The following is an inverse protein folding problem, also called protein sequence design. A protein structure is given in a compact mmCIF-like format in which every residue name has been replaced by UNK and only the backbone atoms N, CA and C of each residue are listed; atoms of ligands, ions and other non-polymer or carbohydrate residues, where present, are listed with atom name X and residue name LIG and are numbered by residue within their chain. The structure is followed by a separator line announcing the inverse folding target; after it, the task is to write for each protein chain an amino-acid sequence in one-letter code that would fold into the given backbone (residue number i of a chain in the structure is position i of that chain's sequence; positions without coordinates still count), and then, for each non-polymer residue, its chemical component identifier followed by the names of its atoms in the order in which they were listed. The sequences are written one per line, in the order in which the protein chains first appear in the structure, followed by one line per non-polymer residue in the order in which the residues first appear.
data_IF_622982842485
#
_entry.id   IF_622982842485
#
_cell.length_a   1.000
_cell.length_b   1.000
_cell.length_c   1.000
_cell.angle_alpha   90.00
_cell.angle_beta   90.00
_cell.angle_gamma   90.00
#
_symmetry.space_group_name_H-M   'P 1'
#
loop_
_entity.id
_entity.type
_entity.pdbx_description
1 polymer ?
#
# COMPACT_ATOMS: atom_id res chain seq x y z
N UNK A 1 2.31 -2.78 -28.31
CA UNK A 1 2.26 -2.81 -27.04
C UNK A 1 3.44 -2.47 -26.09
N UNK A 2 3.65 -1.88 -25.32
CA UNK A 2 5.02 -1.48 -24.21
C UNK A 2 4.76 -3.40 -23.32
N UNK A 3 6.11 -3.99 -23.14
CA UNK A 3 6.38 -5.38 -22.72
C UNK A 3 5.93 -4.77 -21.34
N UNK A 4 5.11 -6.06 -20.61
CA UNK A 4 5.12 -5.93 -19.14
C UNK A 4 6.53 -5.76 -18.48
N UNK A 5 6.67 -4.91 -17.54
CA UNK A 5 7.97 -4.71 -16.97
C UNK A 5 8.30 -5.88 -15.90
N UNK A 6 9.32 -6.82 -16.46
CA UNK A 6 9.40 -8.06 -15.06
C UNK A 6 10.43 -7.79 -14.04
N UNK A 7 10.76 -6.46 -13.91
CA UNK A 7 11.63 -5.94 -12.99
C UNK A 7 10.69 -4.55 -12.12
N UNK A 8 11.02 -4.95 -10.67
CA UNK A 8 10.89 -3.70 -9.68
C UNK A 8 11.82 -2.61 -10.10
N UNK A 9 12.05 -1.81 -10.86
CA UNK A 9 12.85 -1.53 -11.20
C UNK A 9 13.32 -0.32 -10.05
N UNK A 10 14.59 0.70 -9.56
CA UNK A 10 14.23 1.57 -9.01
C UNK A 10 13.92 2.14 -9.49
N UNK A 11 14.24 2.98 -10.77
CA UNK A 11 13.99 4.24 -11.62
C UNK A 11 12.17 4.18 -11.76
N UNK A 12 11.34 3.55 -11.86
CA UNK A 12 9.88 3.17 -11.97
C UNK A 12 9.24 3.22 -11.28
N UNK A 13 9.36 3.35 -9.88
CA UNK A 13 8.78 3.83 -8.65
C UNK A 13 9.07 5.54 -8.45
N UNK A 14 7.79 6.39 -8.54
CA UNK A 14 7.75 7.62 -7.83
C UNK A 14 7.38 7.82 -6.32
N UNK A 15 7.58 8.67 -6.02
CA UNK A 15 6.32 9.10 -5.27
C UNK A 15 5.18 8.82 -5.30
N UNK A 16 4.29 8.61 -4.51
CA UNK A 16 2.91 8.34 -4.89
C UNK A 16 2.02 6.90 -5.60
N UNK A 17 3.27 6.34 -6.03
CA UNK A 17 3.19 5.09 -6.71
C UNK A 17 2.48 4.09 -5.54
N UNK A 18 1.76 3.11 -5.92
CA UNK A 18 1.61 2.21 -4.63
C UNK A 18 1.83 0.87 -5.03
N UNK A 19 2.31 -0.04 -4.27
CA UNK A 19 3.04 -1.63 -4.86
C UNK A 19 2.07 -2.51 -3.83
N UNK A 20 1.37 -3.00 -4.83
CA UNK A 20 0.20 -4.01 -4.18
C UNK A 20 0.97 -5.70 -4.25
N UNK A 21 0.40 -6.26 -3.50
CA UNK A 21 1.74 -7.72 -3.43
C UNK A 21 0.76 -8.45 -2.81
N UNK A 22 0.93 -10.08 -3.72
CA UNK A 22 0.15 -10.88 -2.98
C UNK A 22 1.36 -11.59 -2.52
N UNK A 23 0.97 -11.50 -0.81
CA UNK A 23 2.28 -12.46 0.31
C UNK A 23 1.30 -13.61 0.52
N UNK A 24 2.29 -14.41 0.70
CA UNK A 24 1.60 -15.90 1.19
C UNK A 24 2.38 -16.10 2.51
N UNK A 25 2.85 -15.35 2.77
CA UNK A 25 3.28 -15.28 4.68
C UNK A 25 2.63 -15.42 5.65
N UNK A 26 2.61 -15.90 6.54
CA UNK A 26 1.83 -16.65 7.45
C UNK A 26 0.94 -15.45 7.99
N UNK A 27 1.82 -14.28 8.78
CA UNK A 27 0.92 -12.76 8.96
C UNK A 27 0.09 -12.50 8.34
N UNK A 28 -0.13 -12.38 6.84
CA UNK A 28 -1.04 -12.11 6.12
C UNK A 28 -2.40 -13.23 5.50
N UNK A 29 -2.33 -14.26 6.35
CA UNK A 29 -3.38 -14.92 6.74
C UNK A 29 -5.06 -14.75 6.70
N UNK A 30 -4.93 -14.03 7.87
CA UNK A 30 -5.91 -13.16 8.70
C UNK A 30 -6.55 -12.29 7.45
N UNK A 31 -6.07 -11.71 6.47
CA UNK A 31 -6.30 -10.84 6.01
C UNK A 31 -7.14 -11.44 4.37
N UNK A 32 -6.10 -13.03 4.28
CA UNK A 32 -6.55 -13.37 3.28
C UNK A 32 -8.15 -14.50 3.37
N UNK A 33 -8.24 -14.85 4.49
CA UNK A 33 -9.63 -15.21 4.49
C UNK A 33 -10.88 -14.31 4.52
N UNK A 34 -10.86 -13.37 4.75
CA UNK A 34 -11.70 -12.20 4.44
C UNK A 34 -11.55 -11.45 3.30
N UNK A 35 -10.45 -11.08 2.73
CA UNK A 35 -10.27 -10.73 1.30
C UNK A 35 -9.95 -12.06 0.59
N UNK A 36 -11.53 -11.93 -0.49
CA UNK A 36 -11.46 -12.77 -1.81
C UNK A 36 -10.78 -12.52 -2.63
N UNK A 37 -9.50 -11.34 -2.52
CA UNK A 37 -9.19 -10.54 -3.64
C UNK A 37 -7.72 -11.16 -3.89
N UNK A 38 -7.19 -10.50 -4.93
CA UNK A 38 -5.97 -10.71 -5.44
C UNK A 38 -4.86 -10.50 -5.10
N UNK A 39 -4.90 -9.13 -4.35
CA UNK A 39 -3.45 -8.45 -3.13
C UNK A 39 -4.05 -8.73 -2.11
N UNK A 40 -3.21 -8.68 -0.91
CA UNK A 40 -3.37 -8.95 0.51
C UNK A 40 -2.33 -8.22 1.11
N UNK A 41 -1.41 -7.50 0.44
CA UNK A 41 -0.50 -6.54 1.19
C UNK A 41 -0.23 -5.30 0.37
N UNK A 42 -0.04 -3.88 0.50
CA UNK A 42 0.26 -2.51 -0.17
C UNK A 42 1.68 -2.03 0.53
N UNK A 43 2.41 -1.08 0.26
CA UNK A 43 2.91 -0.12 0.44
C UNK A 43 3.30 0.93 -0.74
N UNK A 44 3.27 1.81 0.38
CA UNK A 44 3.28 3.50 -0.30
C UNK A 44 4.94 3.33 -1.03
N UNK A 45 5.18 3.93 -2.28
CA UNK A 45 6.44 4.17 -2.88
C UNK A 45 7.09 6.15 -2.10
N UNK A 46 7.76 5.56 -1.79
CA UNK A 46 8.83 7.06 -1.47
C UNK A 46 9.25 7.86 -2.48
N UNK A 47 9.35 7.04 -3.76
CA UNK A 47 10.31 6.70 -4.77
C UNK A 47 11.78 6.71 -4.93
N UNK A 48 12.58 6.76 -5.83
CA UNK A 48 14.05 6.32 -5.84
C UNK A 48 14.49 4.82 -5.52
N UNK A 49 12.89 3.95 -5.22
CA UNK A 49 13.09 2.23 -4.93
C UNK A 49 12.62 2.11 -3.65
N UNK A 50 12.71 3.49 -3.25
CA UNK A 50 12.02 3.18 -1.38
C UNK A 50 10.87 2.99 -1.34
N UNK A 51 10.17 2.11 -0.28
CA UNK A 51 8.72 2.25 -0.26
C UNK A 51 9.16 2.35 1.47
N UNK A 52 7.52 2.68 2.08
CA UNK A 52 6.90 2.51 3.28
C UNK A 52 5.73 1.53 3.49
N UNK A 53 5.76 0.46 4.72
CA UNK A 53 4.81 -0.26 4.66
C UNK A 53 4.91 -0.08 5.77
N UNK A 54 3.65 -0.84 6.37
CA UNK A 54 3.15 -1.51 8.08
C UNK A 54 3.12 -3.18 8.01
N UNK A 55 4.15 -3.62 8.75
CA UNK A 55 4.43 -5.03 9.01
C UNK A 55 4.47 -5.58 10.18
N UNK A 56 4.18 -6.88 10.40
CA UNK A 56 4.61 -7.65 11.80
C UNK A 56 5.76 -7.05 12.16
N UNK A 57 5.99 -5.77 13.76
CA UNK A 57 7.16 -5.14 13.81
C UNK A 57 7.08 -3.93 13.44
N UNK A 58 6.48 -3.68 13.15
CA UNK A 58 5.76 -1.77 12.86
C UNK A 58 6.28 -1.48 11.35
N UNK A 59 6.20 -0.04 11.44
CA UNK A 59 6.08 0.96 9.88
C UNK A 59 7.44 0.91 9.88
N UNK A 60 8.32 0.94 8.52
CA UNK A 60 9.59 0.24 7.97
C UNK A 60 9.72 0.78 6.80
N UNK A 61 11.01 1.50 6.55
CA UNK A 61 11.33 1.87 5.00
C UNK A 61 12.29 0.66 4.35
N UNK A 62 11.95 0.46 3.50
CA UNK A 62 12.54 -0.33 2.62
C UNK A 62 12.82 -0.74 1.53
N UNK A 63 14.16 -1.47 0.58
CA UNK A 63 13.91 -1.10 -0.58
C UNK A 63 13.04 -1.55 -1.61
N UNK A 64 12.07 -1.20 -2.71
CA UNK A 64 10.56 -1.87 -3.55
C UNK A 64 11.67 -3.04 -4.24
N UNK A 65 12.71 -3.49 -4.74
CA UNK A 65 12.92 -4.43 -4.53
C UNK A 65 13.35 -6.00 -3.78
N UNK A 66 12.86 -5.64 -2.32
CA UNK A 66 12.26 -6.69 -1.41
C UNK A 66 11.21 -7.68 -1.84
N UNK A 67 10.21 -7.23 -3.05
CA UNK A 67 9.14 -8.01 -3.33
C UNK A 67 9.80 -8.33 -5.27
N UNK A 68 10.85 -8.30 -5.25
CA UNK A 68 11.23 -8.91 -6.63
C UNK A 68 10.47 -10.06 -6.63
N UNK A 69 10.68 -11.15 -6.24
CA UNK A 69 10.56 -12.54 -6.35
C UNK A 69 9.12 -12.97 -5.72
N UNK A 70 7.85 -11.94 -5.50
CA UNK A 70 6.53 -11.93 -5.15
C UNK A 70 5.77 -11.84 -6.75
N UNK A 71 4.60 -11.97 -6.61
CA UNK A 71 3.61 -11.47 -7.34
C UNK A 71 2.69 -9.93 -6.98
N UNK A 72 2.91 -9.17 -7.64
CA UNK A 72 2.87 -7.87 -7.36
C UNK A 72 2.23 -6.93 -8.58
N UNK A 73 1.53 -5.39 -8.55
CA UNK A 73 1.35 -4.82 -9.38
C UNK A 73 1.57 -3.28 -8.96
N UNK A 74 2.14 -2.74 -9.72
CA UNK A 74 2.60 -1.24 -9.30
C UNK A 74 1.80 0.44 -9.75
N UNK A 75 1.36 0.05 -9.21
CA UNK A 75 -0.09 1.02 -9.61
C UNK A 75 0.40 2.96 -9.38
N UNK A 76 0.35 3.71 -10.37
CA UNK A 76 0.52 5.32 -10.22
C UNK A 76 -1.05 5.82 -10.56
N UNK A 77 -1.41 6.59 -9.61
CA UNK A 77 -2.56 7.66 -9.91
C UNK A 77 -2.17 8.21 -11.20
N UNK A 78 -3.99 8.12 -11.50
CA UNK A 78 -4.37 8.39 -13.28
C UNK A 78 -4.09 10.14 -13.06
N UNK A 79 -4.35 10.62 -12.04
CA UNK A 79 -3.71 12.77 -12.02
C UNK A 79 -2.94 12.58 -11.49
N UNK A 80 -1.88 13.10 -12.22
CA UNK A 80 -0.34 13.23 -11.43
C UNK A 80 -0.83 14.45 -10.11
N UNK A 81 0.15 13.92 -9.01
CA UNK A 81 0.35 14.59 -8.06
C UNK A 81 0.84 15.86 -8.14
N UNK A 82 0.83 16.69 -7.69
CA UNK A 82 1.37 18.07 -7.25
C UNK A 82 2.55 18.11 -6.96
N UNK A 83 3.59 19.00 -6.68
CA UNK A 83 4.91 18.15 -6.04
C UNK A 83 4.39 18.93 -4.76
N UNK A 84 3.50 19.96 -4.27
CA UNK A 84 2.77 20.09 -2.85
C UNK A 84 2.16 18.84 -1.74
N UNK A 85 1.16 18.22 -2.82
CA UNK A 85 0.62 16.69 -1.94
C UNK A 85 1.86 15.99 -2.13
N UNK A 86 2.87 15.74 -2.96
CA UNK A 86 3.70 14.68 -2.98
C UNK A 86 4.67 14.78 -1.92
N UNK A 87 5.26 16.11 -1.35
CA UNK A 87 6.03 16.57 0.10
C UNK A 87 4.86 16.74 1.15
N UNK A 88 3.46 16.84 0.88
CA UNK A 88 2.59 16.55 2.09
C UNK A 88 2.60 14.55 2.47
N UNK A 89 2.55 14.16 1.60
CA UNK A 89 2.56 12.53 1.61
C UNK A 89 3.72 12.12 2.00
N UNK A 90 5.19 12.71 1.49
CA UNK A 90 6.17 12.29 2.12
C UNK A 90 6.60 12.75 3.56
N UNK A 91 6.42 13.50 4.35
CA UNK A 91 6.34 14.27 5.30
C UNK A 91 5.24 13.48 6.18
N UNK A 92 4.39 13.13 6.14
CA UNK A 92 3.47 12.90 7.09
C UNK A 92 3.82 10.83 7.11
N UNK A 93 4.05 10.27 5.86
CA UNK A 93 4.67 9.09 5.71
C UNK A 93 5.83 8.54 6.49
N UNK A 94 6.79 9.79 6.63
CA UNK A 94 8.04 9.77 7.30
C UNK A 94 7.79 9.67 8.30
N UNK A 95 6.59 11.03 9.21
CA UNK A 95 6.14 10.89 10.57
C UNK A 95 5.66 9.63 11.12
N UNK A 96 5.19 8.52 10.24
CA UNK A 96 4.67 7.51 10.74
C UNK A 96 6.32 6.16 11.18
N UNK A 97 7.34 6.49 10.46
CA UNK A 97 8.75 5.72 10.23
C UNK A 97 8.48 5.11 12.36
N UNK A 98 8.72 4.09 11.88
CA UNK A 98 8.85 3.06 13.96
C UNK A 98 7.66 2.62 14.54
N UNK A 99 6.43 3.40 13.85
CA UNK A 99 5.13 2.82 14.86
C UNK A 99 5.03 2.39 14.79
N UNK A 100 4.15 1.17 16.07
CA UNK A 100 3.76 -0.17 15.41
C UNK A 100 2.62 -0.62 14.72
N UNK A 101 2.93 -1.92 14.85
CA UNK A 101 1.42 -2.59 13.93
C UNK A 101 0.43 -2.77 14.78
N UNK A 102 -0.58 -2.54 13.94
CA UNK A 102 -2.12 -2.37 14.42
C UNK A 102 -2.71 -3.91 14.13
N UNK A 103 -2.53 -4.77 15.14
CA UNK A 103 -3.07 -6.47 14.99
C UNK A 103 -4.04 -6.19 15.34
N UNK A 104 -4.69 -5.50 16.48
CA UNK A 104 -6.24 -4.95 16.29
C UNK A 104 -6.96 -4.57 15.86
N UNK A 105 -6.62 -3.86 14.71
CA UNK A 105 -7.20 -3.76 13.22
C UNK A 105 -7.35 -4.71 12.00
N UNK A 106 -5.87 -5.30 12.49
CA UNK A 106 -6.12 -6.62 10.99
C UNK A 106 -6.70 -7.82 11.57
N UNK A 107 -7.35 -7.91 13.07
CA UNK A 107 -7.81 -8.72 13.78
C UNK A 107 -9.86 -7.93 13.54
N UNK A 108 -9.77 -6.50 13.56
CA UNK A 108 -11.25 -6.16 12.91
C UNK A 108 -11.73 -6.51 11.97
N UNK A 109 -10.73 -6.61 11.02
CA UNK A 109 -10.62 -6.73 9.37
C UNK A 109 -11.69 -8.01 9.13
N UNK A 110 -10.98 -9.09 10.33
CA UNK A 110 -11.76 -10.60 9.83
C UNK A 110 -12.98 -10.69 10.68
N UNK A 111 -13.09 -9.81 11.91
CA UNK A 111 -14.11 -9.84 12.31
C UNK A 111 -15.46 -8.69 11.66
N UNK A 112 -14.95 -7.99 10.69
CA UNK A 112 -15.60 -6.71 10.20
C UNK A 112 -16.18 -5.88 10.82
N UNK A 113 -15.70 -5.29 12.28
CA UNK A 113 -15.66 -4.67 13.42
C UNK A 113 -14.33 -3.47 12.61
N UNK A 114 -14.63 -2.34 13.07
CA UNK A 114 -13.41 -1.32 12.60
C UNK A 114 -13.05 -0.83 14.28
N UNK A 115 -12.17 -1.54 14.23
CA UNK A 115 -11.11 -1.49 15.52
C UNK A 115 -9.55 -0.95 14.71
N UNK A 116 -9.37 0.29 15.93
CA UNK A 116 -8.56 1.06 15.35
C UNK A 116 -7.14 1.36 16.90
N UNK A 117 -5.83 0.54 17.07
CA UNK A 117 -5.05 1.40 17.77
C UNK A 117 -4.45 2.81 17.65
N UNK A 118 -4.76 3.73 18.29
CA UNK A 118 -3.89 4.97 18.24
C UNK A 118 -2.46 4.57 17.82
N UNK A 119 -1.98 5.37 17.21
CA UNK A 119 -0.22 5.58 16.57
C UNK A 119 0.00 3.91 16.33
N UNK A 120 -1.14 3.24 15.35
CA UNK A 120 0.11 1.77 15.03
C UNK A 120 -0.85 2.18 13.58
N UNK A 121 -0.71 1.18 12.87
CA UNK A 121 -0.87 1.01 11.41
C UNK A 121 -1.17 -0.76 11.11
N UNK A 122 -1.83 -1.18 10.10
CA UNK A 122 -1.88 -1.67 9.41
C UNK A 122 -1.53 -1.43 7.95
N UNK A 123 -1.10 -2.24 6.58
CA UNK A 123 -0.58 -2.32 5.67
C UNK A 123 -1.12 -1.10 4.83
N UNK A 124 -2.65 -0.91 4.45
CA UNK A 124 -3.88 -0.41 3.38
C UNK A 124 -3.96 0.99 4.56
N UNK A 125 -4.38 0.76 5.74
CA UNK A 125 -5.34 1.86 6.55
C UNK A 125 -3.51 3.18 5.94
N UNK A 126 -2.19 2.66 6.34
CA UNK A 126 -0.93 3.51 6.59
C UNK A 126 -0.50 4.23 4.86
N UNK A 127 -1.06 3.13 4.04
CA UNK A 127 -1.54 4.13 2.58
C UNK A 127 -2.36 5.05 2.11
N UNK A 128 -3.52 4.35 2.65
CA UNK A 128 -4.53 5.69 2.82
C UNK A 128 -4.58 6.66 3.74
N UNK A 129 -4.27 6.78 4.64
CA UNK A 129 -3.30 7.81 5.70
C UNK A 129 -2.47 8.78 5.35
N UNK A 130 -1.66 8.03 4.73
CA UNK A 130 -0.49 8.98 4.05
C UNK A 130 -1.45 9.73 2.88
N UNK A 131 -1.95 9.39 1.76
CA UNK A 131 -2.89 9.94 1.20
C UNK A 131 -3.96 10.96 1.35
N UNK A 132 -4.66 10.44 2.32
CA UNK A 132 -5.83 11.52 3.44
C UNK A 132 -5.09 12.98 4.02
N UNK A 133 -3.94 12.70 4.05
CA UNK A 133 -2.73 13.63 4.61
C UNK A 133 -3.03 15.04 3.84
N UNK A 134 -2.52 14.68 2.70
CA UNK A 134 -2.30 15.70 1.03
C UNK A 134 -3.82 15.93 0.78
N UNK A 135 -5.01 14.86 1.22
CA UNK A 135 -6.33 15.19 0.89
C UNK A 135 -6.63 14.77 -0.56
N UNK A 136 -5.97 13.43 -1.07
CA UNK A 136 -5.75 12.81 -2.14
C UNK A 136 -6.29 11.69 -2.29
N UNK A 137 -7.75 11.50 -3.07
CA UNK A 137 -8.89 11.11 -3.38
C UNK A 137 -8.32 9.16 -3.88
N UNK A 138 -8.23 8.47 -2.92
CA UNK A 138 -7.54 6.83 -3.43
C UNK A 138 -8.93 5.33 -3.67
N UNK A 139 -9.81 5.67 -2.68
CA UNK A 139 -11.19 5.37 -2.68
C UNK A 139 -12.37 6.33 -2.75
N UNK A 140 -13.40 5.28 -3.55
CA UNK A 140 -14.91 5.79 -3.75
C UNK A 140 -15.40 6.33 -2.89
N UNK A 141 -15.52 5.71 -1.77
CA UNK A 141 -16.01 6.51 -0.06
C UNK A 141 -15.52 6.07 0.63
N UNK A 142 -15.65 6.60 1.58
CA UNK A 142 -14.97 7.03 3.12
C UNK A 142 -14.95 5.47 3.57
N UNK A 143 -14.22 4.57 3.72
CA UNK A 143 -14.29 3.39 4.30
C UNK A 143 -13.55 3.81 5.68
N UNK A 144 -14.51 2.67 6.52
CA UNK A 144 -13.61 2.33 7.85
C UNK A 144 -12.53 1.15 8.36
N UNK A 145 -12.57 0.55 6.94
CA UNK A 145 -11.79 -0.24 7.12
C UNK A 145 -11.35 -0.55 5.25
N UNK A 146 -10.21 0.03 5.21
CA UNK A 146 -9.60 -0.14 4.01
C UNK A 146 -8.81 -1.47 3.90
N UNK A 147 -9.16 -2.36 2.70
CA UNK A 147 -8.22 -3.21 2.79
C UNK A 147 -7.62 -3.41 1.42
N UNK A 148 -6.60 -3.80 0.89
CA UNK A 148 -5.02 -3.94 -0.02
C UNK A 148 -6.14 -4.41 -1.27
N UNK A 149 -7.32 -4.69 -1.32
CA UNK A 149 -7.83 -5.22 -2.36
C UNK A 149 -8.74 -3.46 -2.60
N UNK A 150 -9.16 -2.57 -1.95
CA UNK A 150 -9.80 -1.46 -2.37
C UNK A 150 -8.87 -0.52 -3.11
N UNK A 151 -7.54 -0.72 -2.08
CA UNK A 151 -6.44 0.17 -2.97
C UNK A 151 -6.34 -0.33 -4.52
N UNK A 152 -6.13 -1.40 -4.71
CA UNK A 152 -5.63 -2.40 -5.82
C UNK A 152 -6.89 -1.90 -7.24
N UNK A 153 -8.37 -2.23 -6.45
CA UNK A 153 -8.77 -2.01 -7.67
C UNK A 153 -9.68 -0.30 -7.68
N UNK A 154 -8.55 0.15 -7.36
CA UNK A 154 -9.15 1.48 -6.96
C UNK A 154 -9.05 2.54 -8.75
N UNK A 155 -10.16 3.22 -9.05
CA UNK A 155 -10.77 4.37 -10.47
C UNK A 155 -9.86 4.96 -10.25
N UNK A 156 -8.64 5.20 -9.09
CA UNK A 156 -8.12 6.57 -9.33
C UNK A 156 -6.21 6.30 -9.88
N UNK A 157 -6.78 4.87 -9.92
CA UNK A 157 -5.20 4.33 -10.23
C UNK A 157 -5.02 3.92 -11.88
N UNK A 158 -4.06 3.70 -12.50
CA UNK A 158 -3.66 2.65 -13.84
C UNK A 158 -2.49 2.07 -12.99
N UNK A 159 -2.57 0.67 -13.76
CA UNK A 159 -1.03 -0.42 -13.66
C UNK A 159 0.07 0.42 -14.40
N UNK A 160 1.30 0.52 -13.49
CA UNK A 160 2.21 1.12 -14.50
C UNK A 160 3.20 -0.07 -14.87
N UNK A 161 2.76 -1.78 -13.92
CA UNK A 161 3.47 -2.82 -14.29
C UNK A 161 3.22 -3.77 -12.87
N UNK A 162 3.44 -4.91 -13.59
CA UNK A 162 2.69 -5.98 -13.05
C UNK A 162 3.31 -7.86 -13.32
N UNK A 163 2.65 -8.49 -11.80
CA UNK A 163 3.71 -10.11 -12.05
C UNK A 163 2.12 -10.17 -11.64
N UNK A 164 1.27 -10.07 -10.70
CA UNK A 164 0.12 -10.65 -10.87
C UNK A 164 -1.10 -11.54 -11.63
N UNK A 165 -0.56 -11.25 -12.95
CA UNK A 165 -1.68 -12.11 -14.55
C UNK A 165 -0.53 -12.98 -14.61
N UNK A 166 0.04 -13.65 -14.03
CA UNK A 166 0.97 -15.27 -14.67
C UNK A 166 0.53 -15.98 -13.98
#
# INVERSE_FOLDING_TARGET
MPQPIKYLDLELSSIGDELCIRDFAGWAMPIRFRVTGVVNHTAFCLGNGQIIEANPGGVKINPIGKYQKKRWSLLTPKIPLTAEEAKQMAVFAMAQKGKGYDYLGVLGITLNIPINEREKWYCSELSYGIRKAAKVIVVERVKKIVLPQDIYQSIYFKEKGNTLRI
#
